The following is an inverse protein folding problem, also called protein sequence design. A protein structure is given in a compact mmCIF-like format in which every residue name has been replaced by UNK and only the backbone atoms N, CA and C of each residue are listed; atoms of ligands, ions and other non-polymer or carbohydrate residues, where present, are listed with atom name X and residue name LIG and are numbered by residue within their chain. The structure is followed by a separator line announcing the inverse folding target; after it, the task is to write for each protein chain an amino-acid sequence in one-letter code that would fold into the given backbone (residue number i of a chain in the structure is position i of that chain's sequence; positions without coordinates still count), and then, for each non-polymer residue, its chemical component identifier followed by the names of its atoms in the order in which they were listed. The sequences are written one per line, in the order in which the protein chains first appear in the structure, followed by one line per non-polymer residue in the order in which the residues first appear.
data_IF_396184106960
#
_entry.id   IF_396184106960
#
_cell.length_a   1.000
_cell.length_b   1.000
_cell.length_c   1.000
_cell.angle_alpha   90.00
_cell.angle_beta   90.00
_cell.angle_gamma   90.00
#
_symmetry.space_group_name_H-M   'P 1'
#
loop_
_entity.id
_entity.type
_entity.pdbx_description
1 polymer ?
#
# COMPACT_ATOMS: atom_id res chain seq x y z
N UNK A 1 33.51 35.99 -9.17
CA UNK A 1 32.95 35.65 -7.73
C UNK A 1 31.33 35.31 -7.78
N UNK A 2 31.21 34.09 -8.16
CA UNK A 2 29.71 34.15 -8.06
C UNK A 2 29.17 32.42 -7.36
N UNK A 3 30.28 32.20 -7.51
CA UNK A 3 30.19 30.59 -6.53
C UNK A 3 29.20 30.36 -5.72
N UNK A 4 29.02 31.74 -4.26
CA UNK A 4 28.57 31.44 -3.58
C UNK A 4 26.94 31.76 -3.61
N UNK A 5 26.78 32.59 -4.93
CA UNK A 5 25.01 33.02 -5.10
C UNK A 5 24.81 31.88 -5.85
N UNK A 6 25.23 31.13 -6.75
CA UNK A 6 24.98 29.69 -7.50
C UNK A 6 25.12 28.55 -6.30
N UNK A 7 25.49 28.36 -5.48
CA UNK A 7 25.27 27.49 -4.26
C UNK A 7 23.88 27.40 -3.91
N UNK A 8 23.72 29.37 -2.91
CA UNK A 8 22.53 29.62 -2.49
C UNK A 8 21.12 29.70 -3.29
N UNK A 9 21.16 29.81 -4.49
CA UNK A 9 20.02 29.37 -5.64
C UNK A 9 19.76 27.72 -5.71
N UNK A 10 20.89 26.72 -5.63
CA UNK A 10 20.67 25.50 -5.91
C UNK A 10 19.68 24.82 -4.32
N UNK A 11 20.69 25.02 -3.54
CA UNK A 11 19.98 25.00 -2.40
C UNK A 11 18.85 25.48 -1.97
N UNK A 12 18.09 26.79 -2.04
CA UNK A 12 16.30 27.48 -2.64
C UNK A 12 15.74 26.31 -3.51
N UNK A 13 16.68 26.23 -4.55
CA UNK A 13 15.93 24.87 -5.49
C UNK A 13 15.42 23.65 -4.61
N UNK A 14 16.43 23.14 -4.00
CA UNK A 14 16.38 21.50 -3.31
C UNK A 14 15.38 21.87 -2.21
N UNK A 15 15.28 23.24 -1.41
CA UNK A 15 14.42 23.50 -0.34
C UNK A 15 12.80 23.56 -0.71
N UNK A 16 12.81 24.23 -1.78
CA UNK A 16 11.52 24.14 -2.61
C UNK A 16 10.73 23.22 -2.97
N UNK A 17 11.49 22.26 -3.82
CA UNK A 17 11.13 20.73 -3.76
C UNK A 17 10.74 20.22 -3.18
N UNK A 18 11.94 20.12 -2.19
CA UNK A 18 11.33 19.00 -0.57
C UNK A 18 9.81 19.67 -0.44
N UNK A 19 10.14 20.75 -0.05
CA UNK A 19 8.68 21.38 0.47
C UNK A 19 7.45 21.11 -0.21
N UNK A 20 7.45 20.83 -2.20
CA UNK A 20 6.37 21.09 -2.56
C UNK A 20 6.21 19.07 -2.71
N UNK A 21 7.19 18.32 -2.54
CA UNK A 21 6.78 16.98 -2.27
C UNK A 21 6.15 16.56 -0.70
N UNK A 22 6.87 17.32 0.01
CA UNK A 22 5.82 16.98 1.26
C UNK A 22 4.44 17.35 1.68
N UNK A 23 4.11 19.05 0.38
CA UNK A 23 3.06 19.19 0.80
C UNK A 23 2.01 17.89 -0.31
N UNK A 24 2.23 17.69 -0.91
CA UNK A 24 1.71 16.76 -1.76
C UNK A 24 1.60 15.48 -1.23
N UNK A 25 1.95 15.01 -0.43
CA UNK A 25 2.43 13.20 0.44
C UNK A 25 1.27 13.97 1.32
N UNK A 26 1.58 14.89 2.03
CA UNK A 26 0.63 15.42 3.19
C UNK A 26 -0.95 14.97 2.31
N UNK A 27 -1.23 16.01 1.41
CA UNK A 27 -2.50 16.01 0.62
C UNK A 27 -3.16 14.44 -0.15
N UNK A 28 -2.19 13.62 -0.54
CA UNK A 28 -2.31 11.74 -0.98
C UNK A 28 -2.80 10.92 0.58
N UNK A 29 -1.85 11.57 1.43
CA UNK A 29 -2.63 10.68 2.61
C UNK A 29 -3.63 11.19 3.35
N UNK A 30 -3.96 12.93 3.31
CA UNK A 30 -5.33 13.01 3.58
C UNK A 30 -6.37 12.50 2.89
N UNK A 31 -5.97 12.76 1.58
CA UNK A 31 -7.44 12.22 0.63
C UNK A 31 -7.59 10.46 0.53
N UNK A 32 -6.65 9.41 0.98
CA UNK A 32 -6.52 8.32 1.30
C UNK A 32 -7.29 8.02 2.53
N UNK A 33 -6.56 8.22 4.13
CA UNK A 33 -6.57 7.94 4.94
C UNK A 33 -7.60 8.78 6.15
N UNK A 34 -7.77 9.91 5.33
CA UNK A 34 -8.46 10.92 6.12
C UNK A 34 -10.08 11.03 5.24
N UNK A 35 -9.84 11.76 3.94
CA UNK A 35 -11.15 11.94 3.53
C UNK A 35 -11.74 10.66 2.78
N UNK A 36 -11.01 9.52 2.85
CA UNK A 36 -11.32 8.02 2.91
C UNK A 36 -12.27 8.07 1.28
N UNK A 37 -11.29 8.59 0.13
CA UNK A 37 -11.64 8.56 -1.00
C UNK A 37 -10.79 7.95 -2.34
N UNK A 38 -10.32 6.63 -2.39
CA UNK A 38 -9.41 6.43 -3.33
C UNK A 38 -9.52 6.66 -4.58
N UNK A 39 -10.96 6.97 -5.12
CA UNK A 39 -11.33 7.89 -6.34
C UNK A 39 -10.52 8.77 -6.83
N UNK A 40 -11.01 9.50 -5.60
CA UNK A 40 -10.02 11.30 -5.78
C UNK A 40 -8.69 11.02 -5.84
N UNK A 41 -7.99 9.93 -4.85
CA UNK A 41 -6.97 9.70 -5.06
C UNK A 41 -6.29 9.46 -6.80
N UNK A 42 -6.78 8.49 -7.05
CA UNK A 42 -6.15 8.06 -8.79
C UNK A 42 -6.19 9.07 -9.34
N UNK A 43 -7.43 9.88 -9.30
CA UNK A 43 -7.38 11.09 -10.38
C UNK A 43 -6.79 12.22 -10.46
N UNK A 44 -6.21 12.65 -9.02
CA UNK A 44 -5.04 13.57 -8.61
C UNK A 44 -3.63 12.70 -9.41
N UNK A 45 -3.70 11.48 -9.12
CA UNK A 45 -2.38 10.90 -9.44
C UNK A 45 -2.19 10.89 -11.32
N UNK A 46 -3.19 10.97 -11.59
CA UNK A 46 -3.42 11.17 -12.98
C UNK A 46 -3.04 12.02 -13.70
N UNK A 47 -3.76 13.07 -12.58
CA UNK A 47 -2.94 14.79 -13.46
C UNK A 47 -1.31 14.84 -13.20
N UNK A 48 -0.83 14.30 -12.59
CA UNK A 48 0.39 14.20 -11.94
C UNK A 48 1.30 13.25 -13.33
N UNK A 49 0.72 12.49 -13.38
CA UNK A 49 1.38 11.68 -14.61
C UNK A 49 1.15 12.39 -15.84
N UNK A 50 0.49 13.33 -16.10
CA UNK A 50 0.65 14.43 -17.01
C UNK A 50 1.33 15.16 -17.63
N UNK A 51 2.53 15.32 -16.40
CA UNK A 51 3.27 16.42 -16.22
C UNK A 51 4.35 16.26 -16.77
N UNK A 52 5.16 16.88 -16.77
CA UNK A 52 6.75 16.68 -17.52
C UNK A 52 7.38 16.06 -16.61
N UNK A 53 7.94 15.48 -16.29
CA UNK A 53 8.73 14.22 -15.04
C UNK A 53 9.74 13.62 -15.55
N UNK A 54 10.71 13.34 -14.30
CA UNK A 54 11.79 12.30 -14.75
C UNK A 54 11.29 10.99 -15.26
N UNK A 55 11.61 10.13 -15.48
CA UNK A 55 11.32 8.42 -15.73
C UNK A 55 11.15 8.12 -13.69
N UNK A 56 12.23 8.45 -12.96
CA UNK A 56 12.09 8.30 -11.87
C UNK A 56 10.59 8.26 -11.29
N UNK A 57 10.38 9.88 -11.36
CA UNK A 57 9.40 10.14 -10.72
C UNK A 57 7.95 9.56 -11.55
N UNK A 58 7.72 9.70 -12.78
CA UNK A 58 6.74 9.12 -13.16
C UNK A 58 6.63 7.24 -12.72
N UNK A 59 7.46 6.91 -12.45
CA UNK A 59 7.23 4.90 -11.70
C UNK A 59 6.85 5.39 -10.27
N UNK A 60 7.57 6.67 -10.00
CA UNK A 60 6.79 6.61 -8.54
C UNK A 60 5.05 7.05 -8.17
N UNK A 61 4.78 7.72 -9.02
CA UNK A 61 3.80 8.61 -9.22
C UNK A 61 2.49 6.79 -9.80
N UNK A 62 2.90 6.17 -10.54
CA UNK A 62 2.66 4.85 -10.55
C UNK A 62 1.90 4.21 -10.05
N UNK A 63 3.28 4.18 -9.18
CA UNK A 63 3.00 3.45 -7.43
C UNK A 63 2.41 4.05 -6.91
N UNK A 64 2.08 5.27 -7.10
CA UNK A 64 1.18 6.04 -5.82
C UNK A 64 -0.21 5.69 -6.50
N UNK A 65 -0.44 5.39 -7.64
CA UNK A 65 -2.00 5.47 -8.41
C UNK A 65 -1.97 4.00 -7.96
N UNK A 66 -1.45 3.02 -8.30
CA UNK A 66 -1.64 1.57 -7.53
C UNK A 66 -2.02 1.45 -6.61
N UNK A 67 -1.72 2.17 -5.51
CA UNK A 67 -2.44 2.52 -4.21
C UNK A 67 -4.05 2.86 -4.04
N UNK A 68 -4.31 4.19 -4.65
CA UNK A 68 -5.74 4.38 -5.06
C UNK A 68 -6.34 3.06 -5.28
N UNK A 69 -5.87 2.76 -6.86
CA UNK A 69 -6.30 1.51 -7.63
C UNK A 69 -6.75 0.38 -6.74
N UNK A 70 -5.76 -0.15 -5.60
CA UNK A 70 -6.28 -1.52 -4.85
C UNK A 70 -7.18 -0.69 -3.94
N UNK A 71 -7.01 0.06 -3.06
CA UNK A 71 -8.31 0.42 -2.34
C UNK A 71 -9.74 0.24 -2.87
N UNK A 72 -9.84 1.65 -4.46
CA UNK A 72 -11.05 1.21 -4.98
C UNK A 72 -11.46 -0.38 -5.67
N UNK A 73 -10.59 -0.98 -5.26
CA UNK A 73 -10.94 -2.69 -5.98
C UNK A 73 -10.61 -2.88 -7.19
N UNK A 74 -9.81 -1.93 -7.96
CA UNK A 74 -9.74 -2.13 -9.28
C UNK A 74 -8.46 -2.69 -9.31
N UNK A 75 -8.15 -4.14 -9.07
CA UNK A 75 -6.99 -4.70 -8.45
C UNK A 75 -6.24 -5.28 -9.68
N UNK A 76 -6.92 -5.58 -10.80
CA UNK A 76 -6.28 -5.79 -12.62
C UNK A 76 -5.56 -4.76 -13.02
N UNK A 77 -6.45 -3.57 -13.20
CA UNK A 77 -5.14 -2.19 -13.24
C UNK A 77 -4.10 -1.83 -12.59
N UNK A 78 -4.49 -1.91 -10.97
CA UNK A 78 -3.31 -2.06 -9.92
C UNK A 78 -2.00 -2.79 -10.84
N UNK A 79 -2.35 -4.15 -10.51
CA UNK A 79 -1.67 -5.03 -11.40
C UNK A 79 -0.97 -5.06 -12.54
N UNK A 80 -2.07 -4.51 -13.48
CA UNK A 80 -1.47 -3.98 -15.05
C UNK A 80 -0.53 -2.82 -14.86
N UNK A 81 -0.40 -1.90 -13.72
CA UNK A 81 0.69 -0.79 -13.83
C UNK A 81 1.70 -1.03 -13.68
N UNK A 82 1.31 -1.94 -12.66
CA UNK A 82 2.73 -2.37 -11.40
C UNK A 82 4.23 -2.83 -12.34
N UNK A 83 3.12 -4.31 -12.87
CA UNK A 83 3.72 -5.32 -13.68
C UNK A 83 4.53 -4.52 -15.59
N UNK A 84 3.54 -3.76 -15.87
CA UNK A 84 3.30 -3.49 -17.03
C UNK A 84 3.99 -1.96 -17.64
N UNK A 85 3.81 -1.21 -16.68
CA UNK A 85 3.95 0.13 -16.72
C UNK A 85 5.40 0.90 -16.09
N UNK A 86 5.49 0.20 -14.59
CA UNK A 86 6.66 0.47 -14.00
C UNK A 86 8.02 -0.21 -14.34
N UNK A 87 8.49 0.56 -14.88
CA UNK A 87 10.10 0.02 -15.86
C UNK A 87 11.33 -0.07 -15.06
N UNK A 88 11.52 0.53 -13.94
CA UNK A 88 12.48 0.16 -12.78
C UNK A 88 12.38 1.28 -11.80
N UNK A 89 11.94 0.12 -10.16
CA UNK A 89 11.27 0.32 -9.09
C UNK A 89 12.76 0.86 -8.37
N UNK A 90 11.77 2.08 -7.96
CA UNK A 90 12.66 3.12 -7.13
C UNK A 90 13.26 2.48 -5.86
N UNK A 91 14.41 2.51 -5.33
CA UNK A 91 14.63 1.99 -4.14
C UNK A 91 14.03 1.85 -3.28
N UNK A 92 13.32 3.35 -2.40
CA UNK A 92 12.66 3.61 -1.60
C UNK A 92 10.93 3.48 -1.50
N UNK A 93 10.93 2.52 -2.87
CA UNK A 93 9.65 2.63 -3.13
C UNK A 93 9.09 1.17 -3.16
N UNK A 94 9.91 0.30 -3.21
CA UNK A 94 10.02 -1.32 -3.40
C UNK A 94 8.92 -1.56 -2.57
N UNK A 95 9.14 -1.26 -1.50
CA UNK A 95 8.31 -1.99 0.00
C UNK A 95 6.56 -1.59 -0.35
N UNK A 96 6.55 0.00 -1.06
CA UNK A 96 5.50 0.47 -1.38
C UNK A 96 4.60 -0.77 -2.32
N UNK A 97 5.36 -0.45 -3.47
CA UNK A 97 5.21 -1.46 -5.17
C UNK A 97 5.11 -2.91 -4.59
N UNK A 98 5.82 -3.72 -3.60
CA UNK A 98 5.00 -4.95 -3.86
C UNK A 98 4.26 -5.42 -2.63
N UNK A 99 3.87 -4.43 -2.09
CA UNK A 99 2.78 -4.58 -1.18
C UNK A 99 1.79 -4.24 -1.74
N UNK A 100 1.15 -3.59 -2.57
CA UNK A 100 0.63 -2.97 -3.50
C UNK A 100 0.53 -4.31 -4.86
N UNK A 101 1.30 -4.63 -5.51
CA UNK A 101 1.14 -5.58 -6.55
C UNK A 101 0.95 -6.99 -5.54
N UNK A 102 1.24 -7.65 -4.94
CA UNK A 102 1.04 -8.99 -3.92
C UNK A 102 -0.06 -8.84 -3.42
N UNK A 103 -1.01 -7.56 -2.83
CA UNK A 103 -1.80 -7.91 -2.08
C UNK A 103 -2.97 -7.65 -3.42
N UNK A 104 -2.79 -6.89 -4.43
CA UNK A 104 -3.76 -7.22 -5.56
C UNK A 104 -4.22 -8.61 -6.32
N UNK A 105 -2.95 -8.58 -6.14
CA UNK A 105 -2.58 -10.42 -7.02
C UNK A 105 -3.59 -11.43 -5.70
N UNK A 106 -3.38 -11.44 -4.90
CA UNK A 106 -3.99 -12.20 -3.72
C UNK A 106 -5.61 -11.97 -3.53
N UNK A 107 -6.07 -10.65 -3.85
CA UNK A 107 -7.67 -10.40 -4.12
C UNK A 107 -8.36 -9.96 -5.28
N UNK A 108 -7.86 -10.76 -6.44
CA UNK A 108 -7.99 -10.35 -7.28
C UNK A 108 -7.73 -12.30 -7.94
N UNK A 109 -7.44 -12.98 -6.44
CA UNK A 109 -7.78 -14.75 -6.74
C UNK A 109 -6.58 -15.04 -7.48
N UNK A 110 -5.16 -14.08 -7.90
CA UNK A 110 -4.06 -15.05 -8.39
C UNK A 110 -2.87 -14.90 -7.52
N UNK A 111 -3.35 -16.30 -6.46
CA UNK A 111 -2.61 -16.44 -5.23
C UNK A 111 -0.85 -17.08 -5.81
N UNK A 112 -1.07 -17.95 -7.13
CA UNK A 112 0.38 -18.80 -7.29
C UNK A 112 1.42 -17.49 -7.82
N UNK A 113 0.63 -16.30 -8.87
CA UNK A 113 1.52 -15.55 -9.22
C UNK A 113 2.43 -14.13 -8.07
N UNK A 114 1.02 -13.87 -6.73
CA UNK A 114 1.23 -13.61 -5.77
C UNK A 114 2.32 -14.04 -5.52
N UNK A 115 2.60 -15.55 -4.57
CA UNK A 115 3.60 -16.03 -4.52
C UNK A 115 5.11 -15.80 -5.21
N UNK A 116 5.05 -16.21 -6.69
CA UNK A 116 6.05 -16.13 -7.41
C UNK A 116 6.89 -14.88 -6.97
N UNK A 117 5.71 -13.84 -7.17
CA UNK A 117 6.41 -12.39 -6.71
C UNK A 117 6.85 -11.95 -5.06
N UNK A 118 6.61 -12.36 -4.94
CA UNK A 118 6.63 -12.79 -3.09
C UNK A 118 8.45 -13.39 -2.80
N UNK A 119 8.75 -14.44 -4.03
CA UNK A 119 9.60 -15.17 -3.85
C UNK A 119 10.63 -14.57 -4.55
N UNK A 120 10.18 -14.27 -5.91
CA UNK A 120 11.31 -12.96 -6.49
C UNK A 120 11.79 -11.73 -5.37
N UNK A 121 11.05 -11.37 -4.58
CA UNK A 121 11.33 -9.95 -4.04
C UNK A 121 11.59 -9.95 -2.80
N UNK A 122 11.83 -11.48 -2.01
CA UNK A 122 12.10 -11.81 -1.02
C UNK A 122 13.32 -10.83 -0.47
N UNK A 123 14.54 -11.36 -1.37
CA UNK A 123 15.75 -10.41 -0.44
C UNK A 123 15.48 -8.46 -0.60
N UNK A 124 14.63 -8.45 -1.56
CA UNK A 124 14.90 -6.48 -1.67
C UNK A 124 13.67 -6.58 0.05
N UNK A 125 12.84 -7.42 0.04
CA UNK A 125 11.56 -7.06 1.30
C UNK A 125 12.22 -7.24 2.28
N UNK A 126 13.15 -8.14 2.77
CA UNK A 126 14.12 -8.55 4.39
C UNK A 126 14.86 -7.72 4.14
N UNK A 127 15.53 -6.81 3.66
CA UNK A 127 15.96 -5.24 3.60
C UNK A 127 15.21 -4.60 4.26
N UNK A 128 14.05 -4.49 3.82
CA UNK A 128 13.31 -3.27 4.53
C UNK A 128 12.77 -3.99 6.14
N UNK A 129 12.83 -4.98 6.68
CA UNK A 129 12.20 -5.32 7.61
C UNK A 129 13.72 -5.45 8.64
N UNK A 130 14.67 -5.70 8.09
CA UNK A 130 15.83 -5.10 8.86
C UNK A 130 16.57 -3.76 9.14
N UNK A 131 15.92 -2.12 8.23
CA UNK A 131 15.67 -1.24 8.74
C UNK A 131 14.92 -0.90 9.44
N UNK A 132 13.72 -1.80 10.15
CA UNK A 132 13.24 -0.97 10.73
C UNK A 132 11.96 0.28 10.26
N UNK A 133 12.51 0.97 9.62
CA UNK A 133 11.93 1.55 8.34
C UNK A 133 10.71 0.65 7.39
N UNK A 134 9.34 0.64 7.57
CA UNK A 134 8.49 -0.18 6.94
C UNK A 134 8.05 -1.59 7.40
N UNK A 135 8.63 -2.29 8.44
CA UNK A 135 9.03 -3.54 8.89
C UNK A 135 7.20 -3.91 8.96
N UNK A 136 6.31 -3.17 9.83
CA UNK A 136 5.14 -3.11 9.88
C UNK A 136 4.00 -3.81 8.12
N UNK A 137 4.28 -3.23 7.25
CA UNK A 137 3.90 -2.95 6.09
C UNK A 137 4.47 -4.55 5.43
N UNK A 138 6.25 -4.76 5.70
CA UNK A 138 6.86 -5.90 4.87
C UNK A 138 6.27 -7.23 5.96
N UNK A 139 5.84 -7.21 7.22
CA UNK A 139 5.04 -8.15 8.08
C UNK A 139 4.05 -8.58 7.60
N UNK A 140 3.06 -7.35 7.33
CA UNK A 140 1.69 -7.23 6.75
C UNK A 140 1.39 -8.02 5.25
N UNK A 141 2.64 -8.08 4.39
CA UNK A 141 2.40 -8.92 3.42
C UNK A 141 2.71 -10.59 3.57
N UNK A 142 3.54 -10.82 4.34
CA UNK A 142 3.86 -11.92 5.03
C UNK A 142 2.71 -13.08 5.79
N UNK A 143 2.19 -11.80 6.42
CA UNK A 143 0.85 -12.51 6.89
C UNK A 143 0.00 -12.76 6.16
N UNK A 144 -0.86 -11.76 4.92
CA UNK A 144 -1.57 -11.80 4.21
C UNK A 144 -1.17 -13.06 3.23
N UNK A 145 0.41 -13.36 2.97
CA UNK A 145 0.53 -14.93 2.11
C UNK A 145 0.39 -15.97 2.75
N UNK A 146 0.27 -15.60 3.87
CA UNK A 146 0.08 -17.02 4.99
C UNK A 146 -1.38 -17.03 4.84
N UNK A 147 -1.92 -16.12 5.25
CA UNK A 147 -3.33 -16.34 4.92
C UNK A 147 -3.97 -16.75 3.75
N UNK A 148 -3.20 -16.25 2.42
CA UNK A 148 -4.16 -16.97 1.40
C UNK A 148 -3.54 -18.05 1.15
N UNK A 149 -2.25 -18.59 1.72
CA UNK A 149 -1.82 -20.29 1.82
C UNK A 149 -2.16 -20.96 3.08
N UNK A 150 -3.63 -20.40 3.49
CA UNK A 150 -4.29 -21.60 4.23
C UNK A 150 -3.46 -21.93 5.65
N UNK A 151 -2.49 -21.22 5.73
CA UNK A 151 -1.67 -20.69 7.26
C UNK A 151 -2.46 -19.63 7.61
N UNK A 152 -3.61 -18.96 7.98
CA UNK A 152 -4.17 -17.64 7.95
C UNK A 152 -3.99 -17.93 9.62
N UNK A 153 -4.72 -18.98 10.34
CA UNK A 153 -4.43 -18.90 11.40
C UNK A 153 -3.58 -18.72 12.69
N UNK A 154 -2.18 -19.26 12.08
CA UNK A 154 -1.32 -19.03 12.89
C UNK A 154 -1.04 -17.52 12.86
N UNK A 155 -1.69 -16.14 12.27
CA UNK A 155 -1.28 -14.78 12.42
C UNK A 155 -2.62 -14.42 13.01
N UNK A 156 -3.40 -14.76 13.85
CA UNK A 156 -5.16 -14.02 14.34
C UNK A 156 -3.94 -13.36 15.77
N UNK A 157 -2.82 -13.77 15.90
CA UNK A 157 -2.06 -13.02 17.36
C UNK A 157 -1.81 -11.24 16.54
N UNK A 158 -1.03 -11.77 15.23
CA UNK A 158 -0.63 -11.05 14.36
C UNK A 158 -1.66 -9.72 13.95
N UNK A 159 -2.88 -10.12 13.25
CA UNK A 159 -3.66 -9.59 12.95
C UNK A 159 -4.58 -8.35 14.06
N UNK A 160 -4.51 -9.09 15.23
CA UNK A 160 -5.10 -8.58 16.10
C UNK A 160 -3.87 -7.40 17.08
N UNK A 161 -3.00 -7.65 16.67
CA UNK A 161 -1.92 -6.49 16.81
C UNK A 161 -2.20 -5.43 16.42
N UNK A 162 -2.26 -5.34 15.05
CA UNK A 162 -2.53 -4.92 13.76
C UNK A 162 -4.04 -3.70 14.24
N UNK A 163 -5.17 -4.24 14.85
CA UNK A 163 -6.25 -3.78 14.53
C UNK A 163 -5.73 -2.38 16.04
N UNK A 164 -4.49 -2.58 17.12
CA UNK A 164 -4.33 -1.62 17.82
C UNK A 164 -3.29 -0.61 17.59
N UNK A 165 -2.56 -1.36 16.71
CA UNK A 165 -1.03 -0.69 16.69
C UNK A 165 -1.16 0.03 14.90
N UNK A 166 -1.75 -0.13 14.12
CA UNK A 166 -1.44 0.07 12.80
C UNK A 166 -1.86 1.82 13.10
N UNK A 167 -1.05 2.59 11.59
CA UNK A 167 -1.16 4.09 11.95
C UNK A 167 -2.46 4.52 10.99
N UNK A 168 -2.98 3.63 10.19
CA UNK A 168 -4.19 4.08 9.10
C UNK A 168 -5.22 3.19 8.82
N UNK A 169 -6.52 3.85 9.15
CA UNK A 169 -7.79 2.67 9.15
C UNK A 169 -7.90 1.48 8.02
N UNK A 170 -7.56 1.62 6.70
CA UNK A 170 -7.45 0.53 5.75
C UNK A 170 -6.65 -0.09 6.16
N UNK A 171 -5.09 -0.19 7.07
CA UNK A 171 -4.81 -1.06 7.35
C UNK A 171 -5.36 -1.70 9.23
N UNK A 172 -5.98 -1.53 9.43
CA UNK A 172 -6.97 -1.83 10.72
C UNK A 172 -8.12 -3.20 9.61
N UNK A 173 -8.50 -2.32 8.89
CA UNK A 173 -9.87 -2.77 8.10
C UNK A 173 -9.58 -3.65 7.80
N UNK A 174 -8.25 -3.95 6.97
CA UNK A 174 -8.12 -5.45 6.41
C UNK A 174 -7.67 -6.49 7.11
N UNK A 175 -7.18 -5.70 8.58
CA UNK A 175 -6.67 -6.90 9.94
C UNK A 175 -8.01 -7.80 10.31
N UNK A 176 -9.33 -6.41 10.37
CA UNK A 176 -10.13 -6.79 10.85
C UNK A 176 -10.85 -7.95 9.44
N UNK A 177 -10.99 -7.31 8.55
CA UNK A 177 -11.19 -8.57 7.19
C UNK A 177 -10.63 -10.12 7.70
N UNK A 178 -9.17 -10.04 7.46
CA UNK A 178 -8.65 -11.19 7.83
C UNK A 178 -8.99 -11.94 9.37
N UNK A 179 -9.15 -11.31 10.16
CA UNK A 179 -9.96 -11.85 11.55
C UNK A 179 -11.17 -12.83 11.41
N UNK A 180 -11.94 -12.05 10.76
CA UNK A 180 -13.21 -12.20 10.31
C UNK A 180 -13.06 -13.55 9.07
N UNK A 181 -12.48 -13.45 8.37
CA UNK A 181 -12.49 -15.26 8.18
C UNK A 181 -11.62 -15.95 8.70
N UNK A 182 -10.52 -15.55 9.28
CA UNK A 182 -9.89 -17.08 10.00
C UNK A 182 -11.26 -17.06 10.95
N UNK A 183 -11.74 -16.66 11.46
CA UNK A 183 -12.39 -17.02 12.42
C UNK A 183 -14.24 -17.49 11.91
N UNK A 184 -14.52 -17.37 10.74
CA UNK A 184 -15.77 -18.11 9.99
C UNK A 184 -14.70 -19.17 9.61
N UNK A 185 -13.44 -19.68 9.43
CA UNK A 185 -12.99 -20.94 9.20
C UNK A 185 -12.54 -21.78 10.35
N UNK A 186 -12.99 -21.21 11.60
CA UNK A 186 -12.77 -21.90 12.70
C UNK A 186 -14.38 -22.14 13.49
N UNK A 187 -15.06 -21.97 12.96
CA UNK A 187 -16.81 -21.95 12.98
C UNK A 187 -17.05 -21.18 14.21
N UNK A 188 -16.26 -19.89 14.37
CA UNK A 188 -16.79 -19.11 15.25
C UNK A 188 -17.23 -17.71 14.65
N UNK A 189 -18.97 -18.01 14.10
CA UNK A 189 -19.26 -17.21 13.55
C UNK A 189 -19.97 -15.79 14.06
N UNK A 190 -20.55 -16.02 15.34
CA UNK A 190 -20.80 -14.22 16.00
C UNK A 190 -19.53 -13.56 15.83
N UNK A 191 -18.36 -13.95 16.36
CA UNK A 191 -16.67 -13.07 16.08
C UNK A 191 -16.38 -12.90 14.94
N UNK A 192 -16.73 -13.65 13.94
CA UNK A 192 -16.20 -13.85 12.40
C UNK A 192 -17.43 -12.98 12.00
N UNK A 193 -18.88 -12.01 11.91
CA UNK A 193 -19.61 -11.11 11.98
C UNK A 193 -18.95 -9.61 12.66
N UNK A 194 -18.94 -9.91 14.13
CA UNK A 194 -18.62 -8.93 14.45
C UNK A 194 -17.35 -8.37 13.81
N UNK A 195 -16.22 -8.89 13.64
CA UNK A 195 -15.45 -8.69 13.05
C UNK A 195 -15.20 -8.30 11.41
N UNK A 196 -16.11 -8.81 10.77
CA UNK A 196 -16.62 -8.50 9.36
C UNK A 196 -17.08 -6.99 9.48
N UNK A 197 -18.29 -6.73 9.96
CA UNK A 197 -18.42 -5.05 10.55
C UNK A 197 -17.85 -4.17 11.16
N UNK A 198 -16.80 -4.48 11.51
CA UNK A 198 -15.48 -3.41 11.87
C UNK A 198 -14.65 -3.59 10.39
N UNK A 199 -14.49 -4.56 9.92
CA UNK A 199 -13.90 -4.08 8.68
C UNK A 199 -14.39 -3.22 7.61
N UNK A 200 -15.55 -3.36 7.61
CA UNK A 200 -16.12 -2.34 6.82
C UNK A 200 -16.51 -0.46 7.38
N UNK A 201 -16.50 -0.43 8.83
CA UNK A 201 -16.44 0.62 9.03
C UNK A 201 -15.04 1.51 9.29
N UNK A 202 -14.19 0.31 9.11
CA UNK A 202 -12.44 1.02 9.20
C UNK A 202 -12.39 1.68 7.01
N UNK A 203 -13.21 0.36 6.67
CA UNK A 203 -12.95 0.22 5.64
C UNK A 203 -13.84 1.10 4.54
N UNK A 204 -14.26 2.31 4.92
CA UNK A 204 -15.17 3.17 4.79
C UNK A 204 -15.05 3.82 3.49
N UNK A 205 -15.40 3.83 2.09
CA UNK A 205 -14.86 4.42 0.76
C UNK A 205 -13.71 3.04 0.03
N UNK A 206 -13.42 2.73 0.85
CA UNK A 206 -12.70 1.65 -0.47
C UNK A 206 -13.67 0.35 -0.46
N UNK A 207 -13.03 -0.77 -0.99
CA UNK A 207 -13.70 -2.15 -1.42
C UNK A 207 -14.09 -2.73 -0.35
N UNK A 208 -12.73 -2.42 1.07
CA UNK A 208 -13.56 -3.20 2.17
C UNK A 208 -14.79 -2.96 2.52
N UNK A 209 -15.29 -1.29 2.30
CA UNK A 209 -16.46 -1.18 2.98
C UNK A 209 -17.96 -2.53 2.48
N UNK A 210 -17.64 -3.38 1.29
CA UNK A 210 -18.40 -4.03 0.45
C UNK A 210 -18.02 -5.15 0.34
N UNK A 211 -17.19 -5.72 1.23
CA UNK A 211 -16.68 -7.26 1.29
C UNK A 211 -17.73 -8.11 2.06
#
# INVERSE_FOLDING_TARGET
MYFPLIIIVIILYFAYKRHVLYKQAEFFNKLLYIDKNPERYVDETDELLLKIQSERERNINLIQKSTGLFYSGMFDEAINILEQKVEKIPSNWQALYYHNLILSLFFSGRTDRANDVLNEAKEAIDIYLKKNVNKTSVEFIYAAADFFNGKGKSRDEYFVNITKSAANDYRIALSHYFLSKIYEEEQRIDESEEYMDKARIFGQGSFIEHL
#
